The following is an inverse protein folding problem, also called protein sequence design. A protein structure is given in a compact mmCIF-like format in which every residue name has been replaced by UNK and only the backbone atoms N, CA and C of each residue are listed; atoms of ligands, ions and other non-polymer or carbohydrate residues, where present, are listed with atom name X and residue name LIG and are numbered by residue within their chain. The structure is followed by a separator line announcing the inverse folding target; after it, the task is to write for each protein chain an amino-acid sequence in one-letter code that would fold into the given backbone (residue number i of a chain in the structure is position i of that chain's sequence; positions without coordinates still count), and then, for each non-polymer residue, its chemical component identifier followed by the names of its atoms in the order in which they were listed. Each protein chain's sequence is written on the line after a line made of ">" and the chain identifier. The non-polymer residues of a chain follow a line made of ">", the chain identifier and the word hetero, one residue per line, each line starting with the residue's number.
data_IF_868482815542
#
_entry.id   IF_868482815542
#
_cell.length_a   1.000
_cell.length_b   1.000
_cell.length_c   1.000
_cell.angle_alpha   90.00
_cell.angle_beta   90.00
_cell.angle_gamma   90.00
#
_symmetry.space_group_name_H-M   'P 1'
#
loop_
_entity.id
_entity.type
_entity.pdbx_description
1 polymer ?
#
# COMPACT_ATOMS: atom_id res chain seq x y z
N UNK A 1 -16.79 -1.00 10.86
CA UNK A 1 -15.28 -0.47 10.73
C UNK A 1 -14.81 0.26 9.94
N UNK A 2 -13.91 0.74 10.26
CA UNK A 2 -13.38 2.22 8.72
C UNK A 2 -12.01 1.93 8.62
N UNK A 3 -12.25 1.64 6.97
CA UNK A 3 -10.65 1.07 6.42
C UNK A 3 -10.68 2.18 5.54
N UNK A 4 -8.98 2.55 6.10
CA UNK A 4 -8.24 3.49 5.04
C UNK A 4 -7.28 2.66 3.76
N UNK A 5 -7.49 3.02 2.63
CA UNK A 5 -6.95 2.55 1.72
C UNK A 5 -5.99 4.03 0.90
N UNK A 6 -4.20 3.25 1.00
CA UNK A 6 -3.76 4.65 0.75
C UNK A 6 -3.41 3.87 -0.86
N UNK A 7 -3.01 4.70 -1.76
CA UNK A 7 -2.66 4.75 -2.93
C UNK A 7 -1.86 5.60 -3.66
N UNK A 8 -0.90 5.43 -4.58
CA UNK A 8 0.05 6.47 -5.48
C UNK A 8 -0.33 5.94 -7.17
N UNK A 9 -0.83 6.63 -7.09
CA UNK A 9 -0.46 6.49 -9.18
C UNK A 9 0.02 8.10 -9.49
N UNK A 10 1.02 8.22 -10.20
CA UNK A 10 1.64 9.30 -10.66
C UNK A 10 1.75 9.08 -12.25
N UNK A 11 1.59 10.07 -13.09
CA UNK A 11 1.97 10.01 -14.53
C UNK A 11 1.13 8.61 -15.50
N UNK A 12 1.78 8.13 -15.99
CA UNK A 12 1.09 6.31 -16.77
C UNK A 12 0.42 5.66 -15.96
N UNK A 13 0.53 5.41 -14.55
CA UNK A 13 0.07 4.95 -13.61
C UNK A 13 -1.61 5.20 -13.04
N UNK A 14 -1.39 6.47 -13.27
CA UNK A 14 -3.02 6.93 -13.30
C UNK A 14 -3.78 6.10 -14.07
N UNK A 15 -3.58 5.64 -15.13
CA UNK A 15 -4.41 4.59 -16.00
C UNK A 15 -5.23 3.27 -15.21
N UNK A 16 -4.42 2.94 -13.88
CA UNK A 16 -4.53 1.31 -13.31
C UNK A 16 -5.55 1.73 -11.84
N UNK A 17 -5.36 3.12 -11.84
CA UNK A 17 -6.73 3.57 -10.84
C UNK A 17 -8.19 2.65 -10.79
N UNK A 18 -8.52 3.28 -11.95
CA UNK A 18 -9.90 2.54 -12.25
C UNK A 18 -10.19 1.47 -12.14
N UNK A 19 -9.22 0.40 -12.88
CA UNK A 19 -9.52 -0.76 -12.56
C UNK A 19 -9.08 -1.79 -11.20
N UNK A 20 -8.38 -0.96 -10.32
CA UNK A 20 -8.45 -0.76 -9.18
C UNK A 20 -9.21 -0.90 -8.28
N UNK A 21 -9.80 0.65 -8.15
CA UNK A 21 -10.98 0.91 -7.56
C UNK A 21 -12.33 0.35 -7.62
N UNK A 22 -12.68 -0.22 -9.03
CA UNK A 22 -13.76 -0.79 -9.25
C UNK A 22 -13.54 -2.29 -8.51
N UNK A 23 -12.38 -3.11 -8.47
CA UNK A 23 -12.23 -4.01 -8.29
C UNK A 23 -11.88 -4.09 -6.42
N UNK A 24 -11.74 -2.92 -6.17
CA UNK A 24 -11.75 -2.91 -4.52
C UNK A 24 -13.23 -2.67 -4.09
N UNK A 25 -13.86 -1.64 -4.76
CA UNK A 25 -15.59 -2.03 -4.43
C UNK A 25 -16.00 -2.84 -4.60
N UNK A 26 -15.84 -3.91 -5.56
CA UNK A 26 -16.41 -5.50 -5.81
C UNK A 26 -16.11 -6.32 -4.58
N UNK A 27 -14.68 -5.82 -4.31
CA UNK A 27 -14.32 -7.44 -3.52
C UNK A 27 -14.03 -6.94 -2.78
N UNK A 28 -13.07 -5.72 -1.78
CA UNK A 28 -12.50 -5.72 -0.49
C UNK A 28 -13.36 -5.38 0.74
N UNK A 29 -13.51 -6.15 1.50
CA UNK A 29 -14.13 -5.91 2.77
C UNK A 29 -15.47 -5.52 2.47
N UNK A 30 -16.36 -6.19 1.49
CA UNK A 30 -17.53 -5.73 1.11
C UNK A 30 -18.25 -5.96 1.86
N UNK A 31 -19.36 -5.44 2.46
CA UNK A 31 -20.56 -5.39 3.37
C UNK A 31 -19.57 -5.40 5.06
N UNK A 32 -18.76 -5.14 5.01
CA UNK A 32 -18.00 -5.62 6.17
C UNK A 32 -17.28 -4.28 6.96
N UNK A 33 -16.58 -3.49 5.94
CA UNK A 33 -16.23 -1.62 6.22
C UNK A 33 -16.62 -0.33 5.04
N UNK A 34 -16.84 -0.08 5.92
CA UNK A 34 -16.33 1.30 5.45
C UNK A 34 -15.40 1.42 4.81
N UNK A 35 -14.88 2.11 3.17
CA UNK A 35 -13.76 2.08 2.96
C UNK A 35 -13.20 3.12 1.94
N UNK A 36 -12.33 4.07 2.60
CA UNK A 36 -11.77 5.23 2.13
C UNK A 36 -10.58 5.23 1.46
N UNK A 37 -10.86 5.93 0.11
CA UNK A 37 -9.44 6.34 -0.32
C UNK A 37 -8.37 7.11 -0.54
N UNK A 38 -7.39 7.48 -0.04
CA UNK A 38 -6.66 8.33 0.08
C UNK A 38 -5.32 8.14 -1.13
N UNK A 39 -5.66 9.03 -2.15
CA UNK A 39 -5.10 9.04 -3.87
C UNK A 39 -3.74 9.78 -3.98
N UNK A 40 -2.46 9.41 -3.74
CA UNK A 40 -1.38 10.11 -4.43
C UNK A 40 -1.23 10.50 -5.67
N UNK A 41 -1.80 11.50 -6.03
CA UNK A 41 -1.53 11.46 -8.03
C UNK A 41 -1.49 12.62 -8.42
N UNK A 42 -0.52 13.08 -9.74
CA UNK A 42 -0.44 13.94 -10.24
C UNK A 42 -2.00 14.72 -11.13
N UNK A 43 -2.98 13.97 -11.14
CA UNK A 43 -4.12 14.24 -11.68
C UNK A 43 -4.80 14.51 -10.63
N UNK A 44 -5.48 15.82 -10.78
CA UNK A 44 -6.65 16.16 -9.98
C UNK A 44 -8.41 15.67 -9.85
N UNK A 45 -8.20 15.44 -11.43
CA UNK A 45 -10.14 14.69 -12.18
C UNK A 45 -9.50 13.34 -12.21
N UNK A 46 -8.93 12.41 -11.32
CA UNK A 46 -9.09 11.23 -11.67
C UNK A 46 -10.03 10.19 -11.41
N UNK A 47 -10.94 10.84 -10.57
CA UNK A 47 -12.26 10.47 -9.94
C UNK A 47 -12.96 11.10 -9.23
N UNK A 48 -14.14 11.46 -9.28
CA UNK A 48 -15.49 12.15 -8.40
C UNK A 48 -15.74 11.44 -7.75
N UNK A 49 -15.41 10.10 -7.09
CA UNK A 49 -16.01 9.37 -6.11
C UNK A 49 -16.14 9.79 -4.66
N UNK A 50 -17.15 9.72 -3.91
CA UNK A 50 -17.37 10.45 -2.68
C UNK A 50 -16.13 9.76 -1.76
N UNK A 51 -15.80 8.45 -1.91
CA UNK A 51 -14.82 8.05 -1.03
C UNK A 51 -13.72 7.99 -0.77
N UNK A 52 -13.18 8.78 -2.29
CA UNK A 52 -11.94 9.04 -2.16
C UNK A 52 -11.43 10.11 -2.16
N UNK A 53 -10.57 10.89 -1.70
CA UNK A 53 -9.80 11.69 -1.48
C UNK A 53 -8.46 12.08 -2.62
N UNK A 54 -8.23 12.59 -3.39
CA UNK A 54 -7.35 13.72 -4.04
C UNK A 54 -6.30 14.11 -3.13
N UNK A 55 -5.05 13.82 -3.10
CA UNK A 55 -3.80 14.32 -2.58
C UNK A 55 -2.88 14.31 -3.48
N UNK A 56 -2.75 15.90 -4.22
CA UNK A 56 -1.85 16.42 -5.25
C UNK A 56 -0.50 15.87 -5.01
N UNK A 57 -0.37 15.31 -6.06
CA UNK A 57 1.65 14.79 -5.63
C UNK A 57 2.23 15.12 -7.09
N UNK A 58 3.20 15.73 -7.42
CA UNK A 58 3.78 15.74 -8.08
C UNK A 58 4.74 14.70 -8.81
N UNK A 59 4.59 14.30 -10.05
CA UNK A 59 5.19 12.95 -10.36
C UNK A 59 6.60 13.07 -10.59
N UNK A 60 7.69 12.44 -9.89
CA UNK A 60 8.89 12.23 -9.91
C UNK A 60 9.31 11.00 -10.18
N UNK A 61 8.37 10.03 -10.78
CA UNK A 61 8.84 8.75 -11.57
C UNK A 61 9.75 7.86 -10.71
N UNK A 62 10.16 6.74 -11.40
CA UNK A 62 10.29 5.23 -10.68
C UNK A 62 12.33 5.97 -10.33
N UNK A 63 12.56 5.78 -9.28
CA UNK A 63 12.34 5.13 -7.99
C UNK A 63 11.57 6.45 -7.08
N UNK A 64 11.81 7.45 -7.42
CA UNK A 64 11.50 8.54 -6.35
C UNK A 64 9.76 8.25 -6.12
N UNK A 65 8.78 8.13 -6.74
CA UNK A 65 7.91 7.67 -5.81
C UNK A 65 7.65 6.61 -5.20
N UNK A 66 8.19 5.30 -5.44
CA UNK A 66 8.60 4.64 -3.97
C UNK A 66 9.24 4.78 -3.03
N UNK A 67 9.88 5.73 -3.18
CA UNK A 67 10.99 5.45 -2.23
C UNK A 67 10.45 6.30 -1.17
N UNK A 68 9.93 7.50 -1.74
CA UNK A 68 8.82 8.79 -0.74
C UNK A 68 7.73 8.22 -0.11
N UNK A 69 7.27 7.15 -0.49
CA UNK A 69 5.83 6.42 -0.11
C UNK A 69 5.56 6.98 1.70
N UNK A 70 6.46 6.41 2.63
CA UNK A 70 6.22 6.99 3.82
C UNK A 70 5.82 7.80 4.48
N UNK A 71 6.74 9.01 3.73
CA UNK A 71 6.46 10.40 3.71
C UNK A 71 5.69 10.84 3.16
N UNK A 72 5.00 10.71 2.58
CA UNK A 72 3.38 10.74 1.94
C UNK A 72 2.33 9.78 3.16
N UNK A 73 2.21 8.76 3.35
CA UNK A 73 1.64 8.39 4.45
C UNK A 73 1.67 8.89 5.56
N UNK A 74 3.19 9.53 5.95
CA UNK A 74 3.11 10.16 7.40
C UNK A 74 2.36 12.11 7.52
N UNK A 75 1.96 12.58 6.29
CA UNK A 75 1.73 13.46 5.95
C UNK A 75 -0.23 12.98 6.24
N UNK A 76 -0.83 12.19 6.25
CA UNK A 76 -1.74 11.82 6.48
C UNK A 76 -2.04 11.46 8.18
N UNK A 77 -1.03 11.36 8.78
CA UNK A 77 -1.50 10.62 10.21
C UNK A 77 -2.43 11.26 11.05
N UNK A 78 -2.73 12.30 11.12
CA UNK A 78 -3.83 12.83 11.69
C UNK A 78 -5.12 12.18 11.18
N UNK A 79 -5.46 12.27 10.23
CA UNK A 79 -6.67 11.47 9.20
C UNK A 79 -6.52 10.23 9.85
N UNK A 80 -5.24 9.50 9.83
CA UNK A 80 -5.43 8.10 9.96
C UNK A 80 -5.67 7.45 10.95
N UNK A 81 -5.62 8.26 11.96
CA UNK A 81 -6.23 7.67 13.39
C UNK A 81 -7.24 7.79 13.75
N UNK A 82 -8.13 7.98 12.48
CA UNK A 82 -9.88 8.11 12.72
C UNK A 82 -10.05 6.25 12.00
N UNK A 83 -9.25 5.81 11.62
CA UNK A 83 -9.60 4.22 10.89
C UNK A 83 -8.88 3.05 12.03
N UNK A 84 -9.70 2.10 11.60
CA UNK A 84 -9.57 0.96 12.20
C UNK A 84 -8.57 0.36 11.79
N UNK A 85 -8.31 -0.11 10.18
CA UNK A 85 -6.91 -0.39 9.64
C UNK A 85 -7.02 0.72 7.99
N UNK A 86 -5.51 0.52 8.11
CA UNK A 86 -4.89 1.08 7.28
C UNK A 86 -4.31 0.43 6.45
N UNK A 87 -4.08 0.61 4.95
CA UNK A 87 -4.10 -0.72 3.89
C UNK A 87 -3.03 0.08 2.89
N UNK A 88 -1.90 -0.21 2.21
CA UNK A 88 -1.28 0.34 0.92
C UNK A 88 -1.01 -0.94 0.22
N UNK A 89 -1.70 -0.68 -1.08
CA UNK A 89 -1.67 -1.27 -2.48
C UNK A 89 -0.85 -0.50 -3.53
N UNK A 90 0.03 -1.56 -3.96
CA UNK A 90 1.03 -0.95 -5.58
C UNK A 90 -0.37 -0.81 -6.42
N UNK A 91 0.25 0.52 -7.93
CA UNK A 91 -1.00 1.24 -8.51
C UNK A 91 -1.66 -0.14 -9.31
N UNK A 92 -0.33 -0.94 -9.66
CA UNK A 92 -0.49 -2.11 -10.88
C UNK A 92 -1.22 -3.39 -9.97
N UNK A 93 -2.04 -3.40 -9.25
CA UNK A 93 -2.68 -4.15 -8.06
C UNK A 93 -4.39 -4.28 -8.87
N UNK A 94 -5.17 -5.29 -8.95
CA UNK A 94 -6.37 -5.56 -8.93
C UNK A 94 -6.71 -6.90 -8.23
N UNK A 95 -8.03 -6.76 -7.63
CA UNK A 95 -8.53 -7.37 -6.88
C UNK A 95 -9.10 -8.44 -7.83
N UNK A 96 -9.11 -9.65 -7.61
CA UNK A 96 -9.85 -10.99 -8.47
C UNK A 96 -10.58 -11.92 -7.94
N UNK A 97 -10.55 -11.63 -6.92
CA UNK A 97 -12.07 -12.41 -6.04
C UNK A 97 -12.31 -11.64 -4.58
N UNK A 98 -13.51 -11.81 -3.87
CA UNK A 98 -13.55 -11.26 -2.17
C UNK A 98 -12.42 -11.43 -1.52
N UNK A 99 -11.74 -10.75 -0.83
CA UNK A 99 -11.31 -10.36 0.34
C UNK A 99 -12.04 -10.35 1.11
N UNK A 100 -12.12 -10.95 2.71
CA UNK A 100 -12.88 -10.45 3.87
C UNK A 100 -11.92 -10.65 5.06
N UNK A 101 -12.30 -10.99 5.94
CA UNK A 101 -11.46 -10.14 7.29
C UNK A 101 -10.23 -11.21 7.75
N UNK A 102 -10.28 -12.36 6.91
CA UNK A 102 -8.68 -12.96 7.09
C UNK A 102 -7.35 -11.85 6.49
N UNK A 103 -7.65 -10.77 5.90
CA UNK A 103 -6.42 -9.69 5.57
C UNK A 103 -6.32 -8.80 6.80
N UNK A 104 -7.37 -8.81 7.98
CA UNK A 104 -7.07 -8.50 8.64
C UNK A 104 -5.95 -8.74 10.03
N UNK A 105 -5.37 -7.61 10.10
CA UNK A 105 -4.08 -8.42 10.91
C UNK A 105 -4.28 -8.55 12.46
N UNK A 106 -4.34 -9.91 13.23
CA UNK A 106 -4.61 -10.17 14.21
C UNK A 106 -3.61 -10.50 15.53
N UNK A 107 -2.81 -9.68 15.87
CA UNK A 107 -1.64 -9.88 17.16
C UNK A 107 -0.87 -9.06 17.02
N UNK A 108 -0.17 -8.74 16.11
CA UNK A 108 0.63 -7.94 15.85
C UNK A 108 0.18 -6.39 15.00
N UNK A 109 -0.43 -6.10 14.84
CA UNK A 109 -1.08 -4.74 14.55
C UNK A 109 -0.34 -4.27 12.74
N UNK A 110 0.28 -5.60 12.26
CA UNK A 110 0.74 -5.80 11.09
C UNK A 110 0.45 -6.82 10.33
N UNK A 111 0.30 -6.73 9.15
CA UNK A 111 0.20 -7.87 8.29
C UNK A 111 0.59 -7.50 6.63
N UNK A 112 1.19 -8.72 6.21
CA UNK A 112 2.30 -8.18 4.60
C UNK A 112 2.10 -10.04 3.78
N UNK A 113 2.14 -9.57 2.79
CA UNK A 113 2.18 -10.43 1.73
C UNK A 113 3.45 -11.08 1.51
N UNK A 114 3.54 -12.56 1.44
CA UNK A 114 4.98 -13.26 1.29
C UNK A 114 5.11 -13.05 -0.15
N UNK A 115 6.70 -12.49 0.03
CA UNK A 115 6.48 -12.60 -1.74
C UNK A 115 7.13 -13.70 -2.47
N UNK A 116 6.24 -14.21 -3.32
CA UNK A 116 6.02 -15.61 -4.46
C UNK A 116 7.22 -15.95 -4.63
N UNK A 117 8.35 -15.01 -5.25
CA UNK A 117 9.95 -15.21 -5.59
C UNK A 117 10.63 -16.01 -4.18
N UNK A 118 10.37 -15.96 -3.33
CA UNK A 118 10.85 -16.16 -1.34
C UNK A 118 10.06 -17.33 -0.87
N UNK A 119 9.42 -17.55 -1.23
CA UNK A 119 8.38 -17.74 -0.41
C UNK A 119 9.01 -19.82 -0.19
N UNK A 120 9.48 -20.25 0.83
CA UNK A 120 9.72 -21.35 1.28
C UNK A 120 11.36 -21.53 1.53
N UNK A 121 11.77 -20.31 0.70
CA UNK A 121 13.64 -19.98 0.98
C UNK A 121 13.61 -19.49 2.19
N UNK A 122 14.72 -20.44 2.76
CA UNK A 122 15.89 -20.46 3.99
C UNK A 122 16.30 -18.63 4.18
N UNK A 123 16.17 -18.12 4.86
CA UNK A 123 17.33 -16.97 5.44
C UNK A 123 17.81 -16.29 4.19
N UNK A 124 19.22 -17.13 4.36
CA UNK A 124 20.35 -16.83 4.09
C UNK A 124 20.51 -17.10 2.18
N UNK A 125 19.04 -17.22 1.80
CA UNK A 125 19.12 -16.93 0.09
C UNK A 125 18.44 -15.59 -0.32
N UNK A 126 18.30 -14.57 1.07
CA UNK A 126 17.56 -13.15 0.45
C UNK A 126 18.65 -11.99 0.42
N UNK A 127 18.61 -11.90 -0.59
CA UNK A 127 19.39 -10.81 -0.96
C UNK A 127 19.28 -9.37 0.05
N UNK A 128 19.50 -9.79 1.14
CA UNK A 128 20.21 -8.57 2.06
C UNK A 128 20.84 -7.80 1.50
N UNK A 129 20.77 -6.16 1.78
CA UNK A 129 21.64 -5.11 1.24
C UNK A 129 23.18 -5.36 2.11
N UNK A 130 23.80 -4.92 1.33
CA UNK A 130 25.44 -5.06 1.71
C UNK A 130 25.76 -4.14 2.16
N UNK A 131 25.22 -2.72 1.62
CA UNK A 131 26.11 -1.38 2.38
C UNK A 131 25.87 -0.98 3.08
N UNK A 132 26.81 -1.34 4.41
CA UNK A 132 26.22 -0.81 5.60
C UNK A 132 26.21 0.65 6.17
N UNK A 133 26.41 1.23 4.81
CA UNK A 133 25.88 2.74 5.18
C UNK A 133 24.31 3.24 5.04
N UNK A 134 23.52 1.61 4.16
CA UNK A 134 22.17 1.90 3.98
C UNK A 134 21.15 1.82 5.19
N UNK A 135 20.21 2.77 5.40
CA UNK A 135 19.17 2.07 6.12
C UNK A 135 18.75 0.95 6.06
N UNK A 136 18.61 0.41 5.32
CA UNK A 136 18.12 -0.85 4.67
C UNK A 136 18.93 -2.18 5.09
N UNK A 137 20.18 -1.98 5.92
CA UNK A 137 21.56 -2.92 6.36
C UNK A 137 21.24 -3.47 7.61
N UNK A 138 20.77 -4.97 7.24
CA UNK A 138 20.67 -5.70 8.55
C UNK A 138 21.70 -5.94 8.94
N UNK A 139 22.35 -5.88 10.20
CA UNK A 139 23.06 -6.45 10.91
C UNK A 139 23.23 -8.19 10.46
N UNK A 140 24.32 -8.82 10.82
CA UNK A 140 24.40 -10.58 10.63
C UNK A 140 23.26 -11.19 11.89
N UNK A 141 23.84 -10.64 13.14
CA UNK A 141 23.00 -11.33 14.07
C UNK A 141 20.94 -10.84 14.16
N UNK A 142 20.85 -9.89 13.64
CA UNK A 142 19.33 -9.74 13.78
C UNK A 142 18.91 -9.74 12.02
N UNK A 143 19.44 -11.08 11.29
CA UNK A 143 18.68 -11.90 10.07
C UNK A 143 18.37 -13.34 10.54
N UNK A 144 18.04 -13.27 11.70
CA UNK A 144 17.24 -14.57 12.24
C UNK A 144 15.45 -14.67 12.18
N UNK A 145 15.29 -14.31 10.75
CA UNK A 145 13.73 -14.46 10.11
C UNK A 145 13.18 -14.81 9.24
#
# INVERSE_FOLDING_TARGET
>A
MKVAILYICTGKYNYFFKGFYESCEKYFLKDIAEVRYFVFTDDEKLTDAENVKIIKKECKGFPMDSLLRFDMFLSLENELKDFDYTFFFNANMELVSPIGKEILPEKEGLAAVVHPGFFSKPSFMYPYERNKKSTAYIKPRDKEY
#
